data_IF_208036940251
#
_entry.id   IF_208036940251
#
_cell.length_a   1.000
_cell.length_b   1.000
_cell.length_c   1.000
_cell.angle_alpha   90.00
_cell.angle_beta   90.00
_cell.angle_gamma   90.00
#
_symmetry.space_group_name_H-M   'P 1'
#
loop_
_entity.id
_entity.type
_entity.pdbx_description
1 polymer ?
#
# COMPACT_ATOMS: atom_id res chain seq x y z
N UNK A 1 24.03 -3.45 -8.88
CA UNK A 1 22.52 -3.34 -8.35
C UNK A 1 22.69 -2.24 -7.51
N UNK A 2 21.44 -0.97 -8.03
CA UNK A 2 21.62 -0.05 -6.61
C UNK A 2 20.40 0.12 -6.04
N UNK A 3 21.08 -0.76 -4.70
CA UNK A 3 19.91 -0.25 -3.61
C UNK A 3 19.07 0.37 -3.52
N UNK A 4 18.41 0.53 -3.81
CA UNK A 4 17.02 1.70 -3.71
C UNK A 4 17.76 2.29 -1.98
N UNK A 5 18.43 3.35 -1.85
CA UNK A 5 19.15 3.87 -0.58
C UNK A 5 18.11 4.67 -0.49
N UNK A 6 17.21 4.39 0.35
CA UNK A 6 15.94 5.17 0.95
C UNK A 6 16.84 5.30 2.07
N UNK A 7 16.57 6.81 2.23
CA UNK A 7 17.81 7.02 3.64
C UNK A 7 17.33 6.78 4.82
N UNK A 8 17.85 6.38 5.62
CA UNK A 8 17.46 5.79 7.17
C UNK A 8 16.27 6.78 7.37
N UNK A 9 16.63 7.85 6.95
CA UNK A 9 15.87 8.94 7.50
C UNK A 9 14.18 8.65 6.81
N UNK A 10 14.55 8.50 5.50
CA UNK A 10 12.56 7.54 5.26
C UNK A 10 12.03 6.18 5.93
N UNK A 11 13.42 5.33 6.17
CA UNK A 11 13.07 4.20 6.61
C UNK A 11 12.40 4.44 8.38
N UNK A 12 12.83 5.39 9.24
CA UNK A 12 12.98 5.93 10.31
C UNK A 12 11.05 6.48 10.28
N UNK A 13 11.19 7.56 9.14
CA UNK A 13 9.58 8.32 9.15
C UNK A 13 8.59 7.39 9.09
N UNK A 14 8.74 6.07 8.31
CA UNK A 14 7.69 4.90 8.09
C UNK A 14 7.04 4.66 9.03
N UNK A 15 8.16 4.40 10.36
CA UNK A 15 7.60 3.78 11.74
C UNK A 15 7.32 4.51 12.80
N UNK A 16 7.78 5.91 13.06
CA UNK A 16 7.87 7.04 13.50
C UNK A 16 6.47 7.09 13.15
N UNK A 17 6.24 7.88 12.33
CA UNK A 17 4.81 8.83 11.80
C UNK A 17 3.98 8.66 11.93
N UNK A 18 3.49 6.95 11.93
CA UNK A 18 2.67 6.39 12.23
C UNK A 18 2.02 6.14 13.87
N UNK A 19 3.32 6.23 14.68
CA UNK A 19 2.72 6.26 16.20
C UNK A 19 2.75 7.35 16.69
N UNK A 20 3.38 8.88 15.86
CA UNK A 20 3.41 9.70 16.53
C UNK A 20 1.95 10.26 16.18
N UNK A 21 1.32 9.59 14.70
CA UNK A 21 -0.05 10.17 14.66
C UNK A 21 -0.70 9.35 15.66
N UNK A 22 -0.93 8.11 15.69
CA UNK A 22 -1.94 7.61 17.38
C UNK A 22 -1.52 8.36 18.13
N UNK A 23 -0.34 9.06 18.87
CA UNK A 23 0.10 9.68 20.17
C UNK A 23 -0.61 10.87 20.02
N UNK A 24 -0.53 11.52 19.31
CA UNK A 24 -1.42 12.92 18.48
C UNK A 24 -2.91 13.12 18.46
N UNK A 25 -3.22 11.78 17.75
CA UNK A 25 -4.47 11.79 17.79
C UNK A 25 -5.26 11.51 19.37
N UNK A 26 -4.64 10.18 19.67
CA UNK A 26 -4.99 10.40 21.32
C UNK A 26 -5.16 11.28 22.78
N UNK A 27 -3.75 12.77 22.44
CA UNK A 27 -3.74 13.18 23.05
C UNK A 27 -5.16 14.41 22.69
N UNK A 28 -5.65 14.74 21.56
CA UNK A 28 -6.50 15.74 21.20
C UNK A 28 -7.42 15.12 21.60
N UNK A 29 -7.83 13.95 20.99
CA UNK A 29 -9.21 13.20 21.84
C UNK A 29 -9.66 13.68 23.38
N UNK A 30 -8.47 12.74 24.36
CA UNK A 30 -8.15 12.95 25.30
C UNK A 30 -8.50 14.42 26.33
N UNK A 31 -7.66 15.72 25.41
CA UNK A 31 -7.92 16.78 25.84
C UNK A 31 -9.56 17.29 25.20
N UNK A 32 -10.12 17.04 24.29
CA UNK A 32 -11.79 17.31 23.85
C UNK A 32 -12.57 17.09 25.08
N UNK A 33 -12.37 15.52 25.37
CA UNK A 33 -13.06 14.89 26.26
C UNK A 33 -12.80 15.63 27.42
N UNK A 34 -12.09 16.19 27.80
CA UNK A 34 -12.01 16.89 29.47
C UNK A 34 -12.53 18.05 29.44
N UNK A 35 -12.41 18.92 28.06
CA UNK A 35 -12.52 20.02 27.40
C UNK A 35 -13.87 20.37 27.47
N UNK A 36 -14.63 19.72 27.29
CA UNK A 36 -15.59 19.56 27.02
C UNK A 36 -16.02 20.12 25.68
N UNK A 37 -14.68 20.63 24.84
CA UNK A 37 -15.10 21.36 23.79
C UNK A 37 -15.06 20.47 22.08
N UNK A 38 -16.38 19.84 22.76
CA UNK A 38 -16.71 18.93 21.18
C UNK A 38 -16.29 19.17 19.77
N UNK A 39 -16.99 20.29 18.98
CA UNK A 39 -16.87 21.32 18.20
C UNK A 39 -15.36 21.86 17.95
N UNK A 40 -14.33 21.93 18.48
CA UNK A 40 -13.10 22.48 18.42
C UNK A 40 -12.06 21.11 18.56
N UNK A 41 -12.62 20.08 19.09
CA UNK A 41 -12.42 18.77 18.86
C UNK A 41 -12.50 17.86 17.50
N UNK A 42 -13.70 18.41 16.95
CA UNK A 42 -13.80 18.19 15.70
C UNK A 42 -13.09 18.52 14.67
N UNK A 43 -12.96 20.13 14.81
CA UNK A 43 -11.95 20.71 14.24
C UNK A 43 -10.50 20.47 14.14
N UNK A 44 -10.08 20.69 15.81
CA UNK A 44 -8.56 20.00 15.10
C UNK A 44 -8.26 18.51 14.97
N UNK A 45 -9.38 17.63 14.61
CA UNK A 45 -9.06 16.37 14.35
C UNK A 45 -9.27 16.21 12.92
N UNK A 46 -10.34 17.38 12.20
CA UNK A 46 -9.96 16.97 10.61
C UNK A 46 -8.97 17.87 9.99
N UNK A 47 -8.51 19.13 10.55
CA UNK A 47 -7.52 19.97 10.76
C UNK A 47 -6.32 18.97 10.41
N UNK A 48 -5.53 18.25 11.34
CA UNK A 48 -4.79 16.84 11.52
C UNK A 48 -5.54 15.91 10.48
N UNK A 49 -6.50 15.48 10.40
CA UNK A 49 -6.60 14.35 9.05
C UNK A 49 -5.77 15.14 7.74
N UNK A 50 -6.32 16.28 7.31
CA UNK A 50 -5.65 17.06 6.50
C UNK A 50 -4.25 17.32 5.96
N UNK A 51 -3.53 17.96 7.36
CA UNK A 51 -2.19 17.90 7.64
C UNK A 51 -1.50 16.30 6.90
N UNK A 52 -2.17 14.88 8.25
CA UNK A 52 -1.83 13.91 7.59
C UNK A 52 -1.93 13.44 6.39
N UNK A 53 -3.03 13.64 5.15
CA UNK A 53 -3.15 13.15 4.44
C UNK A 53 -2.34 14.12 3.67
N UNK A 54 -2.20 14.97 3.72
CA UNK A 54 -0.97 16.28 2.65
C UNK A 54 0.30 15.66 2.46
N UNK A 55 0.74 15.12 4.05
CA UNK A 55 2.38 15.07 4.14
C UNK A 55 2.57 13.27 3.28
N UNK A 56 1.52 12.55 3.72
CA UNK A 56 1.38 11.08 2.78
C UNK A 56 1.58 11.60 1.50
N UNK A 57 0.37 12.02 0.60
CA UNK A 57 0.57 12.36 -0.34
C UNK A 57 1.80 13.34 -1.10
N UNK A 58 2.43 14.35 -0.37
CA UNK A 58 3.67 14.97 -0.49
C UNK A 58 4.75 13.75 -0.28
N UNK A 59 4.88 12.62 0.35
CA UNK A 59 5.66 11.35 0.11
C UNK A 59 5.80 11.08 -1.25
N UNK A 60 4.24 10.45 -1.37
CA UNK A 60 4.00 9.75 -2.50
C UNK A 60 4.59 10.53 -3.91
N UNK A 61 4.51 11.70 -3.81
CA UNK A 61 4.42 12.57 -4.81
C UNK A 61 6.33 12.60 -5.16
N UNK A 62 7.00 12.79 -4.50
CA UNK A 62 8.16 12.72 -4.05
C UNK A 62 9.02 11.14 -4.89
N UNK A 63 8.12 10.18 -3.59
CA UNK A 63 8.58 9.06 -4.32
C UNK A 63 8.42 8.75 -5.72
N UNK A 64 7.35 9.32 -6.22
CA UNK A 64 7.09 9.07 -7.90
C UNK A 64 7.69 9.69 -8.67
N UNK A 65 8.08 10.83 -8.22
CA UNK A 65 9.31 12.30 -9.11
C UNK A 65 10.77 11.38 -8.97
N UNK A 66 10.85 10.93 -8.04
CA UNK A 66 12.24 10.37 -8.45
C UNK A 66 12.56 9.28 -9.06
N UNK A 67 11.30 8.24 -8.99
CA UNK A 67 11.41 7.84 -10.17
C UNK A 67 11.52 7.87 -11.85
N UNK A 68 10.69 8.60 -12.38
CA UNK A 68 10.51 9.45 -13.05
C UNK A 68 11.51 9.96 -13.59
N UNK A 69 12.52 10.85 -13.03
CA UNK A 69 13.84 11.30 -12.82
C UNK A 69 14.53 10.02 -13.56
N UNK A 70 14.70 8.80 -12.57
CA UNK A 70 15.33 7.60 -13.47
C UNK A 70 14.98 6.97 -14.45
N UNK A 71 13.72 6.89 -14.81
CA UNK A 71 13.26 6.29 -15.90
C UNK A 71 13.53 7.57 -16.89
N UNK A 72 13.78 8.99 -17.24
CA UNK A 72 14.06 9.95 -17.94
C UNK A 72 15.89 10.17 -18.35
N UNK A 73 16.64 9.61 -17.15
CA UNK A 73 17.70 9.80 -17.16
C UNK A 73 18.43 8.64 -17.99
N UNK A 74 17.33 7.23 -17.64
CA UNK A 74 17.87 6.43 -18.69
C UNK A 74 17.39 6.21 -19.93
N UNK A 75 15.93 7.02 -20.31
CA UNK A 75 15.44 7.36 -21.50
C UNK A 75 16.85 8.25 -22.11
N UNK A 76 17.62 9.29 -21.58
CA UNK A 76 18.27 9.77 -22.48
C UNK A 76 19.93 9.40 -22.07
N UNK A 77 20.55 8.53 -21.62
CA UNK A 77 21.51 7.54 -21.40
C UNK A 77 21.64 6.74 -22.04
N UNK A 78 20.26 6.12 -23.08
CA UNK A 78 20.18 4.79 -23.94
C UNK A 78 20.33 5.47 -25.36
N UNK A 79 21.68 5.28 -26.51
CA UNK A 79 22.01 5.96 -26.95
C UNK A 79 21.41 5.01 -28.05
N UNK A 80 20.72 3.43 -27.51
CA UNK A 80 20.13 2.57 -28.58
C UNK A 80 19.30 2.09 -29.39
N UNK A 81 18.43 4.13 -28.77
CA UNK A 81 16.85 3.57 -29.64
C UNK A 81 16.01 2.51 -28.62
N UNK A 82 14.47 3.00 -28.98
CA UNK A 82 13.67 1.69 -28.73
C UNK A 82 13.62 0.27 -29.67
N UNK A 83 14.01 -0.28 -29.13
CA UNK A 83 13.71 -1.78 -30.16
C UNK A 83 12.11 -2.16 -30.46
N UNK A 84 11.17 -1.79 -29.51
CA UNK A 84 9.95 -2.03 -29.98
C UNK A 84 9.19 -0.70 -29.09
N UNK A 85 8.16 -0.12 -29.60
CA UNK A 85 7.37 0.65 -29.10
C UNK A 85 5.91 0.38 -28.96
N UNK A 86 5.28 -0.41 -28.44
CA UNK A 86 3.71 -0.80 -28.40
C UNK A 86 2.86 0.47 -27.35
N UNK A 87 1.54 1.15 -28.25
CA UNK A 87 1.02 1.93 -27.45
C UNK A 87 -0.19 1.53 -26.88
N UNK A 88 -1.29 2.15 -26.40
CA UNK A 88 -2.59 2.30 -25.90
C UNK A 88 -3.63 1.31 -26.61
N UNK A 89 -3.32 1.79 -28.19
CA UNK A 89 -4.35 1.24 -29.28
C UNK A 89 -3.80 -0.04 -29.60
N UNK A 90 -2.74 -0.76 -29.39
CA UNK A 90 -1.83 -1.46 -29.88
C UNK A 90 -2.50 -2.69 -28.83
N UNK A 91 -2.91 -2.55 -27.59
CA UNK A 91 -3.61 -3.25 -26.38
C UNK A 91 -4.66 -3.35 -26.41
N UNK A 92 -5.72 -2.25 -26.90
CA UNK A 92 -6.73 -2.86 -26.64
C UNK A 92 -7.21 -3.14 -27.69
N UNK A 93 -6.19 -3.25 -29.27
CA UNK A 93 -7.17 -3.62 -30.18
C UNK A 93 -6.79 -5.37 -30.21
N UNK A 94 -5.44 -5.91 -29.52
CA UNK A 94 -5.42 -7.20 -29.14
C UNK A 94 -6.51 -7.64 -27.79
N UNK A 95 -6.50 -7.18 -26.81
CA UNK A 95 -7.01 -6.98 -25.48
C UNK A 95 -8.85 -7.27 -26.03
N UNK A 96 -9.13 -6.78 -26.85
CA UNK A 96 -10.72 -6.92 -27.60
C UNK A 96 -11.13 -8.13 -28.49
N UNK A 97 -9.83 -8.99 -28.76
CA UNK A 97 -9.70 -10.43 -29.42
C UNK A 97 -9.61 -11.20 -28.65
N UNK A 98 -9.19 -11.15 -27.19
CA UNK A 98 -8.91 -11.97 -26.11
C UNK A 98 -10.19 -12.40 -25.58
N UNK A 99 -11.35 -13.68 -26.21
CA UNK A 99 -12.57 -14.16 -25.45
C UNK A 99 -12.41 -14.30 -23.88
N UNK A 100 -11.70 -14.17 -23.15
CA UNK A 100 -11.55 -14.72 -22.01
C UNK A 100 -11.44 -13.51 -21.32
N UNK A 101 -11.03 -12.44 -21.56
CA UNK A 101 -10.50 -11.14 -21.56
C UNK A 101 -11.30 -10.61 -20.18
N UNK A 102 -13.06 -10.74 -20.73
CA UNK A 102 -14.00 -10.22 -20.01
C UNK A 102 -14.59 -10.72 -18.88
N UNK A 103 -14.06 -12.05 -18.88
CA UNK A 103 -14.94 -13.29 -17.28
C UNK A 103 -13.80 -12.82 -16.59
N UNK A 104 -12.17 -13.20 -17.13
CA UNK A 104 -11.32 -12.91 -15.90
C UNK A 104 -11.13 -11.62 -15.68
N UNK A 105 -11.46 -10.42 -16.49
CA UNK A 105 -11.86 -9.28 -15.53
C UNK A 105 -12.65 -8.99 -14.68
N UNK A 106 -13.94 -9.86 -14.61
CA UNK A 106 -14.93 -9.96 -13.93
C UNK A 106 -14.54 -10.57 -13.24
N UNK A 107 -13.90 -11.66 -12.67
CA UNK A 107 -13.57 -12.65 -12.07
C UNK A 107 -12.63 -11.68 -10.91
N UNK A 108 -11.91 -10.53 -11.50
CA UNK A 108 -10.95 -10.30 -10.59
C UNK A 108 -11.55 -9.31 -9.75
N UNK A 109 -12.36 -8.15 -10.26
CA UNK A 109 -13.23 -7.12 -9.67
C UNK A 109 -13.91 -7.81 -8.43
N UNK A 110 -14.83 -9.01 -9.27
CA UNK A 110 -15.65 -9.73 -8.04
C UNK A 110 -14.87 -9.93 -6.91
N UNK A 111 -13.41 -10.57 -6.85
CA UNK A 111 -12.58 -10.76 -6.18
C UNK A 111 -12.22 -9.40 -4.96
N UNK A 112 -11.81 -8.49 -5.53
CA UNK A 112 -11.27 -7.04 -5.31
C UNK A 112 -12.99 -6.86 -4.50
N UNK A 113 -13.74 -6.88 -5.00
CA UNK A 113 -14.94 -6.18 -4.17
C UNK A 113 -15.60 -6.90 -3.29
N UNK A 114 -15.47 -8.21 -2.96
CA UNK A 114 -15.52 -9.19 -1.92
C UNK A 114 -14.54 -8.83 -1.06
N UNK A 115 -12.99 -8.60 -0.87
CA UNK A 115 -12.13 -8.22 -0.17
C UNK A 115 -12.29 -6.73 0.33
N UNK A 116 -12.87 -5.91 -0.66
CA UNK A 116 -13.48 -4.95 0.00
C UNK A 116 -14.60 -4.72 1.23
N UNK A 117 -15.86 -5.27 0.17
CA UNK A 117 -16.93 -5.78 1.59
C UNK A 117 -16.16 -6.18 2.65
N UNK A 118 -15.61 -7.32 2.67
CA UNK A 118 -15.61 -7.92 3.94
C UNK A 118 -14.60 -7.25 4.60
N UNK A 119 -13.62 -6.33 4.51
CA UNK A 119 -12.95 -5.28 5.19
C UNK A 119 -13.82 -4.18 5.53
N UNK A 120 -14.99 -3.36 4.97
CA UNK A 120 -15.63 -2.81 5.57
C UNK A 120 -16.84 -3.22 6.57
N UNK A 121 -17.10 -4.85 6.35
CA UNK A 121 -17.76 -5.29 7.32
C UNK A 121 -17.04 -5.20 8.71
N UNK A 122 -15.72 -5.93 8.33
CA UNK A 122 -14.92 -5.99 9.75
C UNK A 122 -14.43 -4.44 10.64
N UNK A 123 -14.36 -3.27 9.82
CA UNK A 123 -14.01 -2.20 10.34
C UNK A 123 -15.05 -2.09 10.77
N UNK A 124 -16.51 -1.99 10.62
CA UNK A 124 -17.76 -1.81 11.10
C UNK A 124 -17.70 -2.62 12.11
N UNK A 125 -18.04 -3.43 11.99
CA UNK A 125 -17.44 -4.69 13.45
C UNK A 125 -16.80 -4.38 14.31
N UNK A 126 -15.64 -4.10 13.85
CA UNK A 126 -14.76 -3.98 15.23
C UNK A 126 -14.94 -2.23 15.57
N UNK A 127 -15.14 -1.30 15.46
CA UNK A 127 -15.86 -0.55 16.24
C UNK A 127 -17.29 -0.63 16.59
N UNK A 128 -18.30 -1.59 16.25
CA UNK A 128 -18.87 -1.97 17.60
C UNK A 128 -18.36 -3.05 18.63
N UNK A 129 -17.71 -3.39 17.83
CA UNK A 129 -17.43 -4.31 19.34
C UNK A 129 -16.76 -3.68 19.95
N UNK A 130 -15.76 -2.77 19.54
CA UNK A 130 -15.26 -1.32 20.85
C UNK A 130 -16.04 -0.79 21.68
N UNK A 131 -16.84 0.22 20.80
CA UNK A 131 -17.84 1.06 21.45
C UNK A 131 -19.05 0.56 22.29
N UNK A 132 -19.34 -1.32 22.21
CA UNK A 132 -20.11 -1.63 22.81
C UNK A 132 -19.81 -2.66 24.30
N UNK A 133 -19.04 -3.37 23.44
CA UNK A 133 -18.10 -4.13 24.68
C UNK A 133 -16.76 -4.18 25.07
N UNK A 134 -15.99 -3.44 24.73
CA UNK A 134 -14.76 -2.72 24.53
C UNK A 134 -14.54 -2.03 25.78
N UNK A 135 -15.47 -0.41 25.07
CA UNK A 135 -15.06 0.31 25.95
C UNK A 135 -14.99 0.94 27.28
N UNK A 136 -16.63 0.11 27.91
CA UNK A 136 -16.13 -0.19 29.65
C UNK A 136 -15.64 -0.62 30.52
N UNK A 137 -15.10 -1.72 30.16
CA UNK A 137 -13.88 -2.17 30.78
C UNK A 137 -12.60 -1.65 30.29
N UNK A 138 -12.33 -1.00 29.36
CA UNK A 138 -11.18 -0.30 29.19
C UNK A 138 -11.02 1.14 29.86
N UNK A 139 -11.71 1.60 29.54
CA UNK A 139 -12.02 3.25 30.42
C UNK A 139 -12.05 2.78 31.63
N UNK A 140 -12.64 1.71 32.42
CA UNK A 140 -12.35 1.24 33.87
C UNK A 140 -11.03 1.13 34.35
N UNK A 141 -10.59 0.36 33.08
CA UNK A 141 -8.75 -0.21 33.87
C UNK A 141 -8.11 1.20 33.28
N UNK A 142 -8.36 2.03 32.71
CA UNK A 142 -7.19 3.26 32.22
C UNK A 142 -7.74 3.99 33.22
N UNK A 143 -8.85 4.23 33.69
CA UNK A 143 -9.44 4.97 35.50
C UNK A 143 -8.41 4.37 36.12
N UNK A 144 -8.60 3.30 36.37
CA UNK A 144 -7.55 2.59 37.50
C UNK A 144 -6.20 3.04 37.56
N UNK A 145 -5.91 2.47 36.22
CA UNK A 145 -4.44 3.06 35.75
C UNK A 145 -3.72 4.23 36.35
N UNK A 146 -4.73 5.37 35.80
CA UNK A 146 -4.44 7.16 36.07
C UNK A 146 -4.48 7.06 37.27
N UNK A 147 -5.43 7.06 38.38
CA UNK A 147 -5.77 7.23 39.63
C UNK A 147 -4.68 6.13 40.90
N UNK A 148 -4.32 4.89 40.56
CA UNK A 148 -3.44 4.25 41.27
C UNK A 148 -1.56 4.93 40.81
N UNK A 149 -1.76 4.85 39.88
CA UNK A 149 -0.38 6.18 39.72
C UNK A 149 -0.40 7.70 39.77
N UNK A 150 -1.74 8.21 40.16
CA UNK A 150 -1.68 9.34 40.08
C UNK A 150 -0.90 10.39 39.39
N UNK A 151 -0.97 10.02 37.61
CA UNK A 151 -0.05 10.60 36.96
C UNK A 151 -0.40 12.09 36.81
N UNK A 152 -1.50 13.05 37.30
CA UNK A 152 -2.04 13.90 37.10
C UNK A 152 -0.88 14.39 38.37
N UNK A 153 -0.55 13.79 39.90
CA UNK A 153 -0.09 14.59 39.99
C UNK A 153 1.75 15.08 39.70
N UNK A 154 2.12 14.25 39.11
CA UNK A 154 3.29 14.36 38.67
C UNK A 154 2.96 15.22 37.66
N UNK A 155 2.17 14.91 36.57
CA UNK A 155 2.71 15.58 34.98
C UNK A 155 1.33 16.29 35.06
N UNK A 156 0.99 17.21 35.59
CA UNK A 156 0.03 17.90 35.54
C UNK A 156 -0.44 18.88 33.94
N UNK A 157 -1.08 18.54 33.40
CA UNK A 157 -1.46 19.20 32.20
C UNK A 157 -2.04 20.89 32.35
N UNK A 158 -0.95 21.70 31.61
CA UNK A 158 -1.82 23.30 31.70
C UNK A 158 -2.88 23.57 31.82
N UNK A 159 -3.61 22.88 30.82
CA UNK A 159 -5.05 23.18 30.67
C UNK A 159 -5.94 22.84 31.51
N UNK A 160 -5.35 22.20 32.15
CA UNK A 160 -6.67 20.64 33.47
C UNK A 160 -6.46 21.62 34.77
N UNK A 161 -7.05 22.46 35.41
CA UNK A 161 -7.17 22.86 36.68
C UNK A 161 -7.17 21.94 38.08
N UNK A 162 -7.96 20.87 38.04
CA UNK A 162 -7.49 19.73 39.32
C UNK A 162 -6.64 18.79 38.81
N UNK A 163 -5.75 18.09 39.79
CA UNK A 163 -5.46 17.33 39.57
C UNK A 163 -6.38 15.59 39.04
N UNK A 164 -7.40 15.58 39.77
CA UNK A 164 -8.78 15.14 38.98
C UNK A 164 -8.71 15.01 37.47
N UNK A 165 -8.79 15.92 37.03
CA UNK A 165 -9.45 16.27 35.86
C UNK A 165 -7.96 15.73 35.03
N UNK A 166 -6.84 16.15 35.57
CA UNK A 166 -5.34 15.74 34.70
C UNK A 166 -5.50 14.12 35.23
N UNK A 167 -5.85 13.27 36.02
CA UNK A 167 -5.91 12.17 35.81
C UNK A 167 -7.22 11.71 35.37
N UNK A 168 -8.21 12.51 35.14
CA UNK A 168 -9.35 11.90 33.88
C UNK A 168 -8.59 11.89 32.47
N UNK A 169 -7.55 13.29 32.09
CA UNK A 169 -7.01 13.29 30.58
C UNK A 169 -6.38 11.91 30.49
N UNK A 170 -5.73 11.69 31.34
CA UNK A 170 -4.50 10.76 31.02
C UNK A 170 -5.59 9.19 30.85
N UNK A 171 -6.47 9.46 32.05
CA UNK A 171 -7.48 7.99 31.34
C UNK A 171 -7.59 7.91 30.56
N UNK A 172 -8.20 8.94 29.60
CA UNK A 172 -8.58 9.22 27.87
C UNK A 172 -7.58 8.77 27.43
N UNK A 173 -6.34 9.23 27.49
CA UNK A 173 -5.57 9.02 26.51
C UNK A 173 -4.91 7.98 26.43
N UNK A 174 -5.10 6.88 27.54
CA UNK A 174 -4.49 5.30 27.85
C UNK A 174 -5.69 4.73 27.32
N UNK A 175 -6.79 5.15 27.13
CA UNK A 175 -8.06 4.86 26.92
C UNK A 175 -8.15 4.24 25.30
N UNK A 176 -7.86 5.70 24.76
CA UNK A 176 -7.31 5.76 23.32
C UNK A 176 -6.04 5.42 22.78
N UNK A 177 -5.23 5.24 23.54
CA UNK A 177 -4.07 3.70 23.15
C UNK A 177 -4.13 2.36 22.81
N UNK A 178 -5.28 1.93 23.59
CA UNK A 178 -5.59 0.42 23.93
C UNK A 178 -6.82 0.71 22.60
N UNK A 179 -7.34 1.39 22.79
CA UNK A 179 -8.55 1.28 21.15
C UNK A 179 -8.08 1.23 20.23
N UNK A 180 -6.21 1.66 20.09
CA UNK A 180 -5.61 1.86 18.65
C UNK A 180 -4.86 0.45 18.54
N UNK A 181 -4.25 0.02 20.01
CA UNK A 181 -3.57 -0.87 19.88
C UNK A 181 -4.35 -2.34 19.95
N UNK A 182 -5.82 -2.17 20.24
CA UNK A 182 -6.67 -3.89 19.70
C UNK A 182 -6.80 -3.83 18.46
N UNK A 183 -7.33 -1.90 18.04
CA UNK A 183 -7.68 -1.82 16.47
C UNK A 183 -6.34 -2.60 15.57
N UNK A 184 -5.01 -2.66 16.15
CA UNK A 184 -3.95 -2.93 15.51
C UNK A 184 -3.57 -3.84 15.19
N UNK A 185 -3.86 -4.80 16.10
CA UNK A 185 -3.74 -6.56 16.94
C UNK A 185 -5.08 -6.83 15.56
N UNK A 186 -5.85 -6.37 16.06
CA UNK A 186 -7.04 -7.24 15.03
C UNK A 186 -7.51 -6.80 13.86
N UNK A 187 -6.72 -6.15 13.34
CA UNK A 187 -6.63 -5.63 11.94
C UNK A 187 -5.50 -6.77 11.43
N UNK A 188 -4.22 -6.47 12.40
CA UNK A 188 -3.16 -8.08 12.04
C UNK A 188 -4.04 -9.01 11.64
N UNK A 189 -4.32 -9.61 12.45
CA UNK A 189 -4.75 -11.22 12.15
C UNK A 189 -5.75 -11.14 11.12
N UNK A 190 -6.80 -10.21 10.84
CA UNK A 190 -7.62 -10.47 9.99
C UNK A 190 -6.94 -10.30 8.48
N UNK A 191 -6.26 -9.58 8.47
CA UNK A 191 -5.55 -8.89 7.43
C UNK A 191 -4.08 -10.12 7.16
N UNK A 192 -3.99 -11.44 7.91
CA UNK A 192 -3.15 -11.97 7.90
C UNK A 192 -3.72 -13.78 7.54
N UNK A 193 -5.09 -13.62 8.21
CA UNK A 193 -6.11 -14.44 8.06
C UNK A 193 -6.68 -14.68 6.36
N UNK A 194 -7.13 -13.37 6.22
CA UNK A 194 -7.54 -13.20 4.93
C UNK A 194 -6.34 -12.68 3.45
N UNK A 195 -4.66 -12.94 3.97
CA UNK A 195 -3.67 -13.05 3.46
C UNK A 195 -4.19 -11.51 2.23
N UNK A 196 -4.31 -10.36 2.95
CA UNK A 196 -4.50 -9.03 2.30
C UNK A 196 -3.52 -8.73 2.74
N UNK A 197 -2.71 -7.58 1.86
CA UNK A 197 -1.72 -6.86 2.15
C UNK A 197 -2.08 -5.72 3.55
N UNK A 198 -1.58 -5.96 4.77
CA UNK A 198 -1.58 -5.30 5.81
C UNK A 198 -0.08 -4.25 5.93
N UNK A 199 -0.44 -3.02 6.22
CA UNK A 199 0.23 -2.19 6.52
C UNK A 199 1.85 -2.33 6.30
N UNK A 200 2.40 -2.09 5.02
CA UNK A 200 3.83 -2.48 4.18
C UNK A 200 4.48 -3.85 4.43
N UNK A 201 3.45 -4.70 4.26
CA UNK A 201 3.61 -6.07 3.75
C UNK A 201 3.41 -6.18 2.33
N UNK A 202 4.87 -7.00 1.49
CA UNK A 202 4.85 -6.95 0.05
C UNK A 202 4.03 -8.08 0.27
N UNK A 203 2.80 -8.58 0.17
CA UNK A 203 1.70 -9.09 -0.70
C UNK A 203 1.84 -9.06 -2.27
N UNK A 204 2.27 -10.18 -2.78
CA UNK A 204 2.15 -10.07 -4.12
C UNK A 204 1.17 -10.45 -4.27
N UNK A 205 0.26 -9.77 -5.26
CA UNK A 205 -0.66 -10.03 -6.08
C UNK A 205 0.33 -11.35 -7.25
N UNK A 206 -0.44 -12.67 -6.93
CA UNK A 206 0.24 -13.56 -7.42
C UNK A 206 -0.99 -14.08 -8.49
N UNK A 207 -2.13 -14.64 -8.02
CA UNK A 207 -3.21 -14.79 -8.62
C UNK A 207 -4.06 -14.22 -9.59
N UNK A 208 -3.76 -12.86 -10.33
CA UNK A 208 -4.18 -12.12 -11.16
C UNK A 208 -2.98 -11.57 -11.82
N UNK A 209 -2.93 -11.36 -13.07
CA UNK A 209 -1.89 -10.55 -13.51
C UNK A 209 -2.33 -9.21 -13.62
N UNK A 210 -1.40 -8.46 -13.83
CA UNK A 210 -1.02 -6.63 -14.41
C UNK A 210 -0.69 -6.74 -15.30
N UNK A 211 -2.04 -6.45 -16.30
CA UNK A 211 -2.33 -6.00 -17.11
C UNK A 211 -1.71 -4.98 -18.21
N UNK A 212 -0.64 -4.91 -18.92
CA UNK A 212 0.15 -3.21 -18.84
C UNK A 212 -1.14 -3.09 -20.62
N UNK A 213 -1.05 -1.39 -19.82
CA UNK A 213 -2.40 -0.81 -21.16
C UNK A 213 -2.12 0.63 -21.25
N UNK A 214 -1.11 1.33 -21.05
CA UNK A 214 -0.90 2.50 -21.58
C UNK A 214 -0.12 2.07 -22.70
N UNK A 215 1.35 2.21 -22.63
CA UNK A 215 2.78 2.16 -23.52
C UNK A 215 3.65 0.70 -22.69
N UNK A 216 4.11 0.48 -23.82
CA UNK A 216 5.25 -0.59 -23.47
C UNK A 216 6.55 0.24 -24.58
N UNK A 217 7.55 0.60 -23.80
CA UNK A 217 9.14 0.38 -24.35
C UNK A 217 9.88 -0.34 -24.06
N UNK A 218 10.09 -1.31 -25.12
CA UNK A 218 11.67 -2.21 -25.13
C UNK A 218 12.38 -1.75 -25.54
N UNK A 219 13.78 -1.54 -24.87
CA UNK A 219 14.84 -1.32 -25.02
C UNK A 219 16.05 -2.87 -25.25
N UNK A 220 17.34 -2.71 -26.00
CA UNK A 220 18.06 -3.98 -25.66
C UNK A 220 18.45 -4.57 -24.64
N UNK A 221 18.37 -3.72 -23.42
CA UNK A 221 18.72 -3.81 -21.89
C UNK A 221 18.10 -3.51 -20.89
N UNK A 222 16.46 -3.53 -21.25
CA UNK A 222 15.16 -2.99 -20.16
C UNK A 222 13.67 -2.89 -21.23
N UNK A 223 13.18 -2.94 -20.21
CA UNK A 223 11.56 -2.66 -20.73
C UNK A 223 10.97 -1.93 -19.25
N UNK A 224 10.45 -0.60 -20.22
CA UNK A 224 9.47 0.58 -19.67
C UNK A 224 8.09 0.00 -19.82
N UNK A 225 7.91 -0.36 -18.53
CA UNK A 225 6.09 -0.30 -18.56
C UNK A 225 5.27 0.56 -18.36
N UNK A 226 4.24 1.11 -18.86
CA UNK A 226 3.66 2.03 -18.31
C UNK A 226 3.81 3.41 -18.46
N UNK A 227 5.18 4.25 -18.75
CA UNK A 227 5.74 4.69 -18.17
C UNK A 227 6.59 5.07 -16.98
N UNK A 228 6.06 4.21 -15.86
CA UNK A 228 6.42 3.71 -14.57
C UNK A 228 7.40 2.57 -13.61
N UNK A 229 7.59 1.79 -14.86
CA UNK A 229 8.09 0.42 -14.10
C UNK A 229 9.51 0.51 -15.13
N UNK A 230 10.27 0.91 -14.48
CA UNK A 230 11.78 0.36 -15.69
C UNK A 230 12.17 -0.85 -15.04
N UNK A 231 11.96 -2.00 -15.55
CA UNK A 231 12.91 -3.40 -15.91
C UNK A 231 14.31 -3.90 -16.49
N UNK A 232 14.95 -3.45 -15.68
CA UNK A 232 16.67 -3.99 -16.50
C UNK A 232 17.13 -4.92 -16.41
N UNK A 233 17.44 -5.54 -17.64
CA UNK A 233 17.92 -6.66 -18.25
C UNK A 233 19.11 -6.78 -17.30
N UNK A 234 19.44 -8.50 -16.84
CA UNK A 234 18.49 -9.48 -17.15
C UNK A 234 17.57 -9.61 -15.73
N UNK A 235 15.90 -9.13 -16.56
CA UNK A 235 14.71 -9.46 -15.70
C UNK A 235 14.69 -11.22 -15.33
N UNK A 236 14.46 -11.23 -13.99
CA UNK A 236 14.39 -12.26 -13.48
C UNK A 236 13.04 -12.91 -13.37
N UNK A 237 12.57 -14.17 -13.59
CA UNK A 237 11.51 -14.48 -13.77
C UNK A 237 11.46 -15.75 -13.48
N UNK A 238 10.23 -16.52 -12.82
CA UNK A 238 10.00 -18.29 -12.84
C UNK A 238 9.52 -18.86 -14.07
N UNK A 239 8.40 -17.78 -14.34
CA UNK A 239 8.02 -18.44 -15.64
C UNK A 239 7.56 -17.27 -16.66
N UNK A 240 7.16 -18.01 -18.15
CA UNK A 240 6.99 -17.23 -18.63
C UNK A 240 6.18 -17.69 -20.03
N UNK A 241 4.81 -17.75 -19.92
CA UNK A 241 3.83 -18.03 -20.88
C UNK A 241 3.43 -17.17 -21.71
N UNK A 242 3.39 -17.64 -23.45
CA UNK A 242 3.40 -17.22 -24.41
C UNK A 242 1.84 -18.10 -25.23
N UNK A 243 0.90 -17.01 -25.48
CA UNK A 243 -0.29 -17.42 -25.91
C UNK A 243 -0.88 -16.78 -27.30
N UNK A 244 -0.82 -17.41 -28.19
CA UNK A 244 -0.77 -17.11 -29.40
C UNK A 244 -2.49 -16.88 -29.68
N UNK A 245 -3.65 -17.94 -29.22
CA UNK A 245 -4.77 -17.77 -29.22
C UNK A 245 -5.64 -16.47 -28.89
N UNK A 246 -4.84 -16.35 -27.40
CA UNK A 246 -5.27 -15.26 -26.40
C UNK A 246 -4.03 -14.09 -26.68
N UNK A 247 -3.52 -14.11 -27.49
CA UNK A 247 -2.27 -12.66 -28.06
C UNK A 247 -2.06 -12.26 -26.77
N UNK A 248 -1.11 -12.86 -25.90
CA UNK A 248 -0.28 -12.04 -24.74
C UNK A 248 0.86 -13.25 -24.36
N UNK A 249 1.48 -12.32 -24.13
CA UNK A 249 2.74 -12.74 -23.20
C UNK A 249 2.51 -12.38 -22.02
N UNK A 250 2.75 -13.58 -20.66
CA UNK A 250 2.72 -13.46 -19.68
C UNK A 250 3.73 -13.71 -19.11
N UNK A 251 4.89 -13.03 -18.22
CA UNK A 251 5.81 -13.67 -17.03
C UNK A 251 5.41 -13.39 -15.78
N UNK A 252 6.16 -14.16 -15.03
CA UNK A 252 5.96 -13.57 -13.35
C UNK A 252 7.43 -13.94 -12.95
N UNK A 253 7.70 -12.46 -11.78
CA UNK A 253 8.78 -12.05 -11.63
C UNK A 253 8.92 -12.90 -10.03
N UNK A 254 10.76 -12.78 -10.27
CA UNK A 254 10.61 -13.62 -9.46
C UNK A 254 10.61 -12.82 -7.56
N UNK A 255 10.50 -11.31 -7.82
CA UNK A 255 10.63 -11.04 -6.91
C UNK A 255 9.50 -9.92 -8.02
N UNK A 256 8.00 -8.86 -6.62
CA UNK A 256 7.59 -7.62 -7.24
C UNK A 256 8.37 -6.40 -7.34
N UNK A 257 7.79 -5.83 -8.18
CA UNK A 257 8.33 -4.36 -8.69
C UNK A 257 8.17 -3.40 -7.27
N UNK A 258 8.99 -2.28 -7.34
CA UNK A 258 9.08 -1.43 -6.13
C UNK A 258 8.25 -1.05 -6.80
N UNK A 259 6.62 -0.49 -5.78
CA UNK A 259 5.22 0.22 -6.16
C UNK A 259 4.63 -0.11 -7.14
N UNK A 260 4.63 -1.99 -7.79
CA UNK A 260 3.83 -2.61 -8.11
C UNK A 260 3.69 -4.08 -7.72
N UNK A 261 2.84 -4.32 -7.10
CA UNK A 261 2.11 -5.68 -5.84
C UNK A 261 1.83 -6.96 -6.80
N UNK A 262 2.29 -6.50 -7.72
CA UNK A 262 1.87 -7.84 -8.78
C UNK A 262 3.56 -8.28 -9.40
N UNK A 263 2.97 -9.78 -9.34
CA UNK A 263 4.22 -10.50 -9.97
C UNK A 263 4.37 -10.72 -11.31
N UNK A 264 3.51 -11.49 -11.62
CA UNK A 264 2.88 -11.83 -13.01
C UNK A 264 2.03 -10.34 -13.78
N UNK A 265 2.96 -10.15 -14.92
CA UNK A 265 2.64 -9.35 -15.83
C UNK A 265 2.06 -9.66 -17.11
N UNK A 266 1.21 -9.15 -17.78
CA UNK A 266 0.70 -9.94 -18.83
C UNK A 266 0.59 -8.62 -19.40
N UNK A 267 1.21 -8.90 -21.44
CA UNK A 267 1.24 -8.15 -22.38
C UNK A 267 0.62 -8.37 -23.45
N UNK A 268 -0.19 -7.50 -23.80
CA UNK A 268 -1.44 -8.04 -25.34
C UNK A 268 -0.80 -7.45 -26.29
N UNK A 269 -0.70 -8.43 -27.25
CA UNK A 269 0.24 -8.25 -28.63
C UNK A 269 -0.21 -8.68 -29.61
N UNK A 270 -0.95 -7.95 -31.12
CA UNK A 270 -1.66 -9.28 -32.15
C UNK A 270 -1.02 -10.46 -32.47
N UNK A 271 0.71 -10.63 -32.20
CA UNK A 271 1.71 -11.61 -33.19
C UNK A 271 2.61 -11.54 -31.34
N UNK A 272 2.08 -12.31 -30.10
CA UNK A 272 2.61 -12.27 -29.24
C UNK A 272 4.11 -13.53 -29.20
N UNK A 273 4.23 -14.03 -30.49
CA UNK A 273 5.33 -14.68 -30.77
C UNK A 273 6.49 -14.28 -31.50
N UNK A 274 6.01 -13.23 -32.30
CA UNK A 274 6.91 -12.56 -33.16
C UNK A 274 7.71 -11.30 -32.28
N UNK A 275 6.71 -10.64 -31.49
CA UNK A 275 6.98 -9.55 -30.24
C UNK A 275 8.53 -10.42 -29.50
N UNK A 276 7.96 -11.56 -28.68
CA UNK A 276 8.91 -12.43 -27.94
C UNK A 276 10.30 -12.72 -28.80
N UNK A 277 10.44 -13.25 -29.90
CA UNK A 277 11.75 -13.75 -30.35
C UNK A 277 12.36 -12.88 -30.93
N UNK A 278 11.55 -11.08 -31.48
CA UNK A 278 12.43 -10.02 -32.00
C UNK A 278 12.56 -8.89 -30.89
N UNK A 279 12.24 -8.88 -29.66
CA UNK A 279 12.65 -7.99 -28.98
C UNK A 279 12.53 -8.29 -27.36
N UNK A 280 11.88 -9.27 -27.21
CA UNK A 280 11.58 -9.35 -25.45
C UNK A 280 12.34 -10.31 -25.06
N UNK A 281 12.99 -11.97 -25.59
CA UNK A 281 13.75 -13.16 -25.55
C UNK A 281 15.14 -13.29 -24.94
N UNK A 282 15.71 -11.92 -25.35
CA UNK A 282 17.25 -11.39 -24.52
C UNK A 282 17.04 -10.88 -23.46
N UNK A 283 16.04 -10.60 -22.63
CA UNK A 283 16.22 -9.33 -21.65
C UNK A 283 15.59 -10.47 -20.68
N UNK A 284 15.40 -11.58 -20.92
CA UNK A 284 14.78 -12.53 -19.45
C UNK A 284 15.59 -13.42 -19.27
N UNK A 285 16.03 -13.46 -17.99
CA UNK A 285 16.35 -15.23 -17.05
C UNK A 285 15.85 -15.86 -16.69
N UNK A 286 15.60 -17.12 -16.69
CA UNK A 286 14.47 -18.18 -16.13
C UNK A 286 15.16 -18.53 -14.59
N UNK A 287 14.49 -18.45 -13.71
CA UNK A 287 15.44 -19.01 -12.54
C UNK A 287 15.20 -20.66 -12.88
N UNK A 288 16.05 -21.27 -13.16
CA UNK A 288 15.91 -22.93 -12.95
C UNK A 288 15.87 -23.13 -11.59
N UNK A 289 14.87 -23.59 -11.26
CA UNK A 289 14.10 -24.19 -10.40
C UNK A 289 13.05 -24.60 -9.60
N UNK A 290 11.54 -24.03 -10.47
CA UNK A 290 10.51 -24.57 -10.55
C UNK A 290 10.01 -25.68 -11.66
N UNK A 291 10.82 -26.61 -11.67
CA UNK A 291 10.24 -27.58 -12.48
C UNK A 291 9.62 -28.33 -11.05
N UNK A 292 7.92 -28.46 -11.37
CA UNK A 292 7.26 -29.17 -10.80
C UNK A 292 6.08 -29.72 -11.43
#
# INVERSE_FOLDING_TARGET
MYQQQSSTWNKVLRYVWPIAFVLAFAIVGAWGNVAHETFVTWIIVIAYLVIFFGIVIAIGIRSTRVRFREIEEYMKSTKSGAVEKLTRDDFIKAMEKDPEYVQETNRFVKSQMKNMIILMVVLIGLLLLYTYVLSGPFITLAKYISSTVNIGYYLKPWFTQTIQEANLFYAYFIDYLIYFGVFFVLMYVIFRIMRMPFMTTNVQITDYPYTVTKELIIFRDAMLIDGMYLLKSPIQVKQIVINEKRRFIEFQLSKPLSGLPYTKIRIYHKSPRDLWDKAMKNLFKIEEGTAK
#
